data_IF_780579618588
#
_entry.id   IF_780579618588
#
_cell.length_a   1.000
_cell.length_b   1.000
_cell.length_c   1.000
_cell.angle_alpha   90.00
_cell.angle_beta   90.00
_cell.angle_gamma   90.00
#
_symmetry.space_group_name_H-M   'P 1'
#
loop_
_entity.id
_entity.type
_entity.pdbx_description
1 polymer ?
#
# COMPACT_ATOMS: atom_id res chain seq x y z
N UNK A 1 23.12 -43.69 30.82
CA UNK A 1 22.93 -42.68 30.78
C UNK A 1 22.54 -41.84 31.50
N UNK A 2 23.47 -40.65 31.76
CA UNK A 2 22.94 -39.84 32.78
C UNK A 2 21.93 -38.65 32.29
N UNK A 3 20.85 -38.52 33.21
CA UNK A 3 20.06 -37.27 32.86
C UNK A 3 20.58 -35.88 32.52
N UNK A 4 20.25 -35.61 31.94
CA UNK A 4 20.41 -33.67 32.16
C UNK A 4 20.01 -32.76 32.98
N UNK A 5 20.88 -32.05 33.75
CA UNK A 5 20.90 -31.34 35.08
C UNK A 5 19.78 -30.30 34.60
N UNK A 6 19.13 -29.70 35.65
CA UNK A 6 17.83 -28.90 35.26
C UNK A 6 18.51 -27.72 34.58
N UNK A 7 19.44 -27.26 35.16
CA UNK A 7 20.60 -26.04 35.13
C UNK A 7 20.69 -26.07 33.39
N UNK A 8 21.45 -27.47 32.81
CA UNK A 8 20.85 -27.58 31.15
C UNK A 8 19.78 -27.65 30.19
N UNK A 9 18.56 -27.86 31.08
CA UNK A 9 17.49 -28.00 30.44
C UNK A 9 16.90 -26.77 30.26
N UNK A 10 17.04 -25.81 31.53
CA UNK A 10 16.95 -24.20 31.05
C UNK A 10 17.91 -23.34 30.56
N UNK A 11 18.87 -23.66 30.37
CA UNK A 11 20.04 -22.70 29.38
C UNK A 11 19.18 -23.14 27.90
N UNK A 12 19.09 -24.52 27.70
CA UNK A 12 18.50 -25.08 26.46
C UNK A 12 17.30 -24.10 26.18
N UNK A 13 16.24 -24.37 26.83
CA UNK A 13 15.36 -23.52 26.53
C UNK A 13 15.40 -22.44 26.68
N UNK A 14 15.64 -21.24 27.14
CA UNK A 14 16.49 -20.11 26.98
C UNK A 14 16.90 -19.54 25.61
N UNK A 15 17.87 -20.45 25.15
CA UNK A 15 18.56 -20.28 24.53
C UNK A 15 17.80 -20.61 23.23
N UNK A 16 16.86 -21.45 22.54
CA UNK A 16 15.72 -21.80 22.18
C UNK A 16 14.68 -20.43 21.92
N UNK A 17 14.32 -20.53 23.43
CA UNK A 17 13.18 -18.99 23.08
C UNK A 17 13.99 -17.59 22.57
N UNK A 18 15.30 -17.36 22.82
CA UNK A 18 16.00 -15.91 22.41
C UNK A 18 16.28 -16.45 20.84
N UNK A 19 16.55 -17.69 20.34
CA UNK A 19 16.79 -17.63 19.00
C UNK A 19 15.27 -17.15 18.21
N UNK A 20 14.26 -17.64 18.49
CA UNK A 20 13.35 -17.62 17.90
C UNK A 20 12.37 -15.61 17.92
N UNK A 21 12.74 -14.97 19.16
CA UNK A 21 12.45 -13.55 19.07
C UNK A 21 13.26 -13.22 18.39
N UNK A 22 14.92 -13.65 18.28
CA UNK A 22 15.37 -12.79 17.49
C UNK A 22 15.47 -13.26 15.90
N UNK A 23 14.73 -14.34 15.68
CA UNK A 23 14.24 -14.26 13.63
C UNK A 23 13.07 -14.24 13.85
N UNK A 24 12.15 -13.33 14.62
CA UNK A 24 11.46 -13.17 14.52
C UNK A 24 11.45 -11.46 14.63
N UNK A 25 11.81 -10.91 15.16
CA UNK A 25 12.81 -9.41 15.14
C UNK A 25 13.44 -9.44 14.02
N UNK A 26 13.94 -10.54 13.57
CA UNK A 26 14.67 -9.75 11.98
C UNK A 26 13.81 -10.03 10.79
N UNK A 27 13.22 -10.71 10.91
CA UNK A 27 12.08 -10.59 9.72
C UNK A 27 11.19 -9.67 9.60
N UNK A 28 10.64 -9.39 10.80
CA UNK A 28 10.18 -8.14 10.77
C UNK A 28 10.76 -6.66 10.00
N UNK A 29 12.20 -6.55 11.15
CA UNK A 29 13.04 -5.76 10.93
C UNK A 29 13.46 -5.47 9.45
N UNK A 30 13.26 -6.88 8.59
CA UNK A 30 14.06 -6.41 7.21
C UNK A 30 12.76 -6.36 6.46
N UNK A 31 11.51 -6.76 6.54
CA UNK A 31 10.25 -6.18 5.76
C UNK A 31 10.28 -4.53 5.33
N UNK A 32 10.53 -3.68 7.06
CA UNK A 32 10.54 -2.76 7.14
C UNK A 32 11.98 -2.11 6.27
N UNK A 33 13.31 -2.60 6.39
CA UNK A 33 14.46 -2.27 5.80
C UNK A 33 14.10 -2.51 4.19
N UNK A 34 13.58 -3.27 3.42
CA UNK A 34 12.86 -2.96 2.24
C UNK A 34 12.13 -2.25 1.75
N UNK A 35 11.06 -1.94 2.72
CA UNK A 35 10.51 -0.67 2.48
C UNK A 35 10.55 0.60 2.67
N UNK A 36 12.03 0.57 3.28
CA UNK A 36 12.68 2.16 3.42
C UNK A 36 13.51 2.23 2.39
N UNK A 37 14.07 1.21 1.61
CA UNK A 37 14.71 0.93 0.23
C UNK A 37 13.96 1.34 -0.46
N UNK A 38 12.81 1.17 -0.98
CA UNK A 38 11.81 1.33 -1.89
C UNK A 38 11.67 3.13 -1.74
N UNK A 39 11.96 3.80 -0.96
CA UNK A 39 11.86 5.36 -1.09
C UNK A 39 12.72 5.65 -1.62
N UNK A 40 13.99 5.16 -2.03
CA UNK A 40 14.96 5.58 -2.95
C UNK A 40 14.97 5.44 -4.59
N UNK A 41 13.66 4.64 -4.53
CA UNK A 41 13.32 4.16 -6.22
C UNK A 41 13.10 5.40 -6.90
N UNK A 42 13.53 5.95 -8.08
CA UNK A 42 13.39 6.98 -8.99
C UNK A 42 11.69 7.22 -8.67
N UNK A 43 12.16 8.65 -9.00
CA UNK A 43 10.33 9.18 -9.22
C UNK A 43 9.81 9.57 -9.98
N UNK A 44 10.33 9.18 -11.14
CA UNK A 44 9.82 9.68 -12.53
C UNK A 44 10.76 8.45 -13.37
N UNK A 45 10.10 8.00 -14.44
CA UNK A 45 10.33 7.34 -15.26
C UNK A 45 11.10 7.72 -16.72
N UNK A 46 11.64 7.15 -16.98
CA UNK A 46 13.19 7.50 -18.35
C UNK A 46 11.85 7.76 -19.44
N UNK A 47 10.75 7.49 -19.55
CA UNK A 47 9.73 8.04 -20.09
C UNK A 47 9.11 9.73 -20.01
N UNK A 48 9.05 9.61 -18.62
CA UNK A 48 8.65 11.35 -18.27
C UNK A 48 9.59 12.40 -18.13
N UNK A 49 11.01 11.62 -17.90
CA UNK A 49 12.39 12.42 -17.79
C UNK A 49 12.13 12.72 -19.49
N UNK A 50 12.21 12.09 -20.22
CA UNK A 50 12.65 11.96 -21.95
C UNK A 50 11.74 13.30 -22.19
N UNK A 51 10.12 12.96 -21.74
CA UNK A 51 9.27 14.11 -22.50
C UNK A 51 9.20 15.38 -22.20
N UNK A 52 9.79 15.63 -20.64
CA UNK A 52 9.97 16.72 -20.21
C UNK A 52 10.97 17.48 -20.35
N UNK A 53 12.30 16.69 -20.64
CA UNK A 53 13.26 17.27 -21.63
C UNK A 53 12.90 17.87 -23.03
N UNK A 54 12.53 17.19 -23.68
CA UNK A 54 11.85 17.68 -24.87
C UNK A 54 10.61 18.31 -24.80
N UNK A 55 10.12 19.01 -23.77
CA UNK A 55 9.52 20.24 -23.54
C UNK A 55 10.17 21.51 -23.49
N UNK A 56 10.97 21.16 -22.37
CA UNK A 56 11.88 21.92 -21.50
C UNK A 56 12.75 23.07 -22.85
N UNK A 57 13.28 21.98 -23.85
CA UNK A 57 14.26 21.98 -24.60
C UNK A 57 13.31 23.37 -25.56
N UNK A 58 12.38 22.93 -26.30
CA UNK A 58 11.55 23.64 -27.31
C UNK A 58 11.06 24.49 -26.75
N UNK A 59 10.42 24.74 -25.51
CA UNK A 59 9.72 26.05 -24.19
C UNK A 59 11.18 26.93 -24.19
N UNK A 60 12.31 26.57 -24.15
CA UNK A 60 13.43 27.82 -23.61
C UNK A 60 13.91 28.02 -24.95
N UNK A 61 13.72 27.51 -26.56
CA UNK A 61 14.45 27.96 -27.65
C UNK A 61 12.83 28.86 -27.96
N UNK A 62 11.64 28.97 -27.53
CA UNK A 62 10.73 29.69 -27.68
C UNK A 62 10.86 31.45 -26.91
N UNK A 63 11.21 30.73 -25.57
CA UNK A 63 11.66 32.05 -24.70
C UNK A 63 12.92 32.53 -25.42
N UNK A 64 14.04 32.42 -26.08
CA UNK A 64 15.18 32.94 -26.46
C UNK A 64 14.64 33.33 -27.47
N UNK A 65 13.49 33.11 -28.52
CA UNK A 65 13.83 33.95 -29.84
C UNK A 65 12.50 34.65 -29.76
N UNK A 66 11.73 34.72 -28.82
CA UNK A 66 10.58 36.01 -28.07
C UNK A 66 11.27 36.79 -27.47
N UNK A 67 12.41 36.08 -26.40
CA UNK A 67 13.55 37.47 -26.30
C UNK A 67 14.61 38.38 -26.78
N UNK A 68 15.10 37.74 -28.50
CA UNK A 68 15.67 38.03 -29.40
C UNK A 68 14.63 39.32 -30.47
N UNK A 69 13.30 38.90 -30.14
CA UNK A 69 12.03 40.04 -30.66
C UNK A 69 12.48 40.95 -29.98
N UNK A 70 12.02 40.62 -28.52
CA UNK A 70 12.30 42.35 -27.76
C UNK A 70 13.13 42.96 -27.33
N UNK A 71 14.63 42.35 -27.60
CA UNK A 71 15.96 42.93 -27.83
C UNK A 71 16.10 44.15 -28.78
N UNK A 72 15.52 43.66 -30.36
CA UNK A 72 15.73 43.96 -31.91
C UNK A 72 14.46 44.92 -31.97
N UNK A 73 13.44 45.36 -30.97
CA UNK A 73 12.22 46.24 -30.62
C UNK A 73 12.89 47.53 -29.67
N UNK A 74 13.54 46.74 -28.72
CA UNK A 74 14.25 48.18 -28.08
C UNK A 74 15.43 48.90 -28.56
N UNK A 75 16.33 48.12 -29.37
CA UNK A 75 17.50 48.52 -30.26
C UNK A 75 16.97 48.76 -31.18
N UNK A 76 16.07 48.72 -31.73
CA UNK A 76 15.02 50.05 -33.12
C UNK A 76 14.90 51.37 -32.05
N UNK A 77 14.03 51.54 -31.13
CA UNK A 77 13.74 52.63 -30.34
C UNK A 77 14.19 53.23 -29.98
N UNK A 78 15.80 52.99 -29.98
CA UNK A 78 17.18 53.49 -29.15
C UNK A 78 17.55 54.01 -30.01
N UNK A 79 17.61 53.62 -31.65
CA UNK A 79 18.02 53.99 -32.78
C UNK A 79 19.74 53.31 -33.23
N UNK A 80 19.33 52.38 -32.88
CA UNK A 80 20.90 51.23 -32.79
C UNK A 80 20.76 50.33 -33.88
N UNK A 81 19.51 50.48 -35.20
CA UNK A 81 19.56 49.22 -35.81
C UNK A 81 18.32 50.24 -36.98
N UNK A 82 18.40 49.78 -37.86
CA UNK A 82 17.63 50.50 -39.12
C UNK A 82 15.96 49.71 -39.11
N UNK A 83 15.09 50.31 -40.14
CA UNK A 83 14.06 49.75 -40.26
C UNK A 83 13.98 48.51 -41.07
N UNK A 84 14.47 48.39 -41.75
CA UNK A 84 14.99 47.39 -43.11
C UNK A 84 16.03 45.76 -42.12
N UNK A 85 16.55 46.29 -41.37
CA UNK A 85 16.54 45.47 -40.11
C UNK A 85 15.59 44.93 -39.60
N UNK A 86 15.40 45.36 -38.61
CA UNK A 86 13.92 45.18 -38.32
C UNK A 86 12.86 44.25 -38.83
N UNK A 87 13.34 44.73 -39.74
CA UNK A 87 11.34 44.09 -41.18
C UNK A 87 12.07 42.59 -41.00
N UNK A 88 13.57 42.36 -41.90
CA UNK A 88 13.99 41.13 -41.87
C UNK A 88 14.03 40.46 -40.54
N UNK A 89 14.50 40.84 -39.26
CA UNK A 89 14.35 40.01 -38.25
C UNK A 89 13.21 39.48 -37.98
N UNK A 90 12.11 40.32 -37.33
CA UNK A 90 10.64 40.11 -37.43
C UNK A 90 10.23 39.14 -38.49
N UNK A 91 10.60 39.58 -39.83
CA UNK A 91 9.97 38.46 -40.80
C UNK A 91 10.42 36.72 -40.79
N UNK A 92 11.75 36.50 -40.04
CA UNK A 92 11.98 35.69 -39.78
C UNK A 92 11.75 34.97 -38.15
N UNK A 93 11.56 35.58 -37.21
CA UNK A 93 11.30 35.37 -35.60
C UNK A 93 9.96 35.45 -35.68
N UNK A 94 9.38 35.91 -36.25
CA UNK A 94 7.52 35.83 -35.75
C UNK A 94 7.30 34.52 -36.48
N UNK A 95 7.58 33.33 -37.79
CA UNK A 95 7.05 32.34 -37.95
C UNK A 95 7.81 31.37 -36.70
N UNK A 96 9.28 31.83 -36.60
CA UNK A 96 9.87 31.08 -35.96
C UNK A 96 9.53 30.59 -34.21
N UNK A 97 8.98 31.67 -33.61
CA UNK A 97 8.23 31.73 -32.15
C UNK A 97 6.73 31.08 -32.51
N UNK A 98 5.86 31.41 -33.50
CA UNK A 98 4.88 30.67 -33.59
C UNK A 98 4.81 29.06 -33.76
N UNK A 99 5.78 28.35 -34.64
CA UNK A 99 5.88 27.23 -34.82
C UNK A 99 6.52 26.68 -33.32
N UNK A 100 7.87 27.23 -32.78
CA UNK A 100 7.79 26.74 -31.26
C UNK A 100 6.73 26.57 -30.41
N UNK A 101 5.91 27.82 -30.59
CA UNK A 101 4.57 27.73 -29.60
C UNK A 101 3.80 26.65 -29.89
N UNK A 102 3.52 26.33 -30.64
CA UNK A 102 2.59 25.51 -31.44
C UNK A 102 3.52 23.89 -30.89
N UNK A 103 4.81 23.53 -30.95
CA UNK A 103 5.45 22.57 -30.75
C UNK A 103 5.47 22.49 -29.20
N UNK A 104 5.74 23.39 -28.66
CA UNK A 104 5.79 23.19 -26.93
C UNK A 104 4.21 23.43 -26.79
N UNK A 105 3.39 23.65 -26.92
CA UNK A 105 1.84 23.28 -26.83
C UNK A 105 0.97 21.93 -26.82
N UNK A 106 2.44 20.85 -27.95
CA UNK A 106 1.92 19.56 -28.25
C UNK A 106 2.67 18.95 -27.32
N UNK A 107 4.18 19.23 -27.29
CA UNK A 107 4.79 18.42 -26.48
C UNK A 107 4.46 18.94 -24.65
N UNK A 108 3.60 19.93 -24.16
CA UNK A 108 3.45 19.87 -23.15
C UNK A 108 2.00 19.38 -22.62
N UNK A 109 1.45 18.64 -23.92
CA UNK A 109 -0.14 18.09 -23.80
C UNK A 109 0.63 16.24 -23.86
N UNK A 110 1.56 16.01 -24.55
CA UNK A 110 2.18 15.08 -24.46
C UNK A 110 2.51 14.63 -23.17
N UNK A 111 3.65 15.77 -22.50
CA UNK A 111 3.86 15.24 -20.79
C UNK A 111 2.99 15.76 -20.25
N UNK A 112 2.06 16.17 -20.15
CA UNK A 112 1.09 15.84 -19.21
C UNK A 112 0.33 14.35 -19.58
N UNK A 113 0.11 13.90 -20.22
CA UNK A 113 -0.37 12.91 -20.62
C UNK A 113 0.33 11.76 -20.41
N UNK A 114 1.46 11.69 -20.16
CA UNK A 114 2.80 10.70 -19.74
C UNK A 114 2.46 11.21 -18.49
N UNK A 115 2.52 11.95 -18.02
CA UNK A 115 2.49 12.28 -16.26
C UNK A 115 1.12 11.81 -15.94
N UNK A 116 -0.09 11.22 -16.36
CA UNK A 116 -0.67 11.03 -15.63
C UNK A 116 -0.79 9.64 -15.79
N UNK A 117 -0.01 9.16 -17.02
CA UNK A 117 0.02 7.64 -17.33
C UNK A 117 1.16 7.15 -16.33
N UNK A 118 2.00 7.85 -16.16
CA UNK A 118 3.23 7.48 -15.17
C UNK A 118 2.99 7.16 -13.44
N UNK A 119 2.88 6.10 -13.54
CA UNK A 119 2.80 5.80 -12.00
C UNK A 119 3.78 5.29 -11.55
N UNK A 120 4.43 5.99 -11.42
CA UNK A 120 6.47 5.08 -10.76
C UNK A 120 5.38 4.71 -9.52
N UNK A 121 6.49 3.14 -9.19
CA UNK A 121 6.01 3.00 -7.51
C UNK A 121 6.52 3.83 -6.35
N UNK A 122 6.59 4.45 -6.13
CA UNK A 122 7.07 4.98 -5.08
C UNK A 122 6.22 6.41 -4.68
N UNK A 123 6.46 6.99 -3.30
CA UNK A 123 6.04 8.42 -2.55
C UNK A 123 6.23 9.74 -3.34
N UNK A 124 6.02 10.42 -3.12
CA UNK A 124 5.79 11.70 -4.10
C UNK A 124 7.10 12.69 -3.01
N UNK A 125 6.65 12.18 -1.82
CA UNK A 125 7.65 12.97 -0.78
C UNK A 125 8.05 12.07 0.53
N UNK A 126 9.05 12.23 1.31
CA UNK A 126 9.60 11.65 2.39
C UNK A 126 8.43 11.77 3.49
N UNK A 127 7.91 12.90 3.36
CA UNK A 127 6.67 13.26 4.61
C UNK A 127 5.30 12.78 4.12
N UNK A 128 4.79 12.33 3.10
CA UNK A 128 3.70 11.35 2.80
C UNK A 128 4.56 9.94 3.19
N UNK A 129 5.58 9.46 2.78
CA UNK A 129 6.13 8.30 2.91
C UNK A 129 5.83 8.25 4.62
N UNK A 130 6.47 8.68 5.34
CA UNK A 130 6.14 8.59 7.14
C UNK A 130 4.95 9.15 7.30
N UNK A 131 4.20 9.85 7.09
CA UNK A 131 2.92 9.52 7.08
C UNK A 131 2.28 8.56 7.14
N UNK A 132 2.14 8.00 5.75
CA UNK A 132 1.50 6.37 5.50
C UNK A 132 2.26 5.12 6.25
N UNK A 133 3.54 5.23 6.47
CA UNK A 133 4.30 4.22 6.80
C UNK A 133 4.60 3.89 8.76
N UNK A 134 3.71 5.18 9.49
CA UNK A 134 4.09 5.86 10.58
C UNK A 134 2.85 4.59 11.17
N UNK A 135 1.52 4.44 10.94
CA UNK A 135 0.69 3.69 11.50
C UNK A 135 0.90 2.05 11.76
N UNK A 136 1.32 1.70 10.34
CA UNK A 136 1.86 0.46 10.01
C UNK A 136 2.97 -0.21 10.93
N UNK A 137 4.65 0.94 11.34
CA UNK A 137 5.22 0.53 11.98
C UNK A 137 4.88 0.60 13.16
N UNK A 138 4.04 1.70 13.84
CA UNK A 138 3.52 1.46 15.06
C UNK A 138 2.59 0.51 15.51
N UNK A 139 2.09 -0.08 14.71
CA UNK A 139 0.86 -1.39 14.76
C UNK A 139 1.41 -2.83 15.31
N UNK A 140 3.07 -2.55 14.11
CA UNK A 140 3.56 -3.93 14.21
C UNK A 140 4.74 -3.77 15.25
N UNK A 141 5.59 -2.99 15.82
CA UNK A 141 6.23 -2.16 16.79
C UNK A 141 5.28 -2.58 18.60
N UNK A 142 4.21 -2.49 17.91
CA UNK A 142 2.95 -2.83 19.57
C UNK A 142 2.53 -4.43 19.41
N UNK A 143 2.61 -4.99 18.15
CA UNK A 143 2.48 -6.27 18.16
C UNK A 143 3.41 -7.12 18.92
N UNK A 144 4.32 -6.65 18.34
CA UNK A 144 6.05 -6.91 19.00
C UNK A 144 5.85 -6.82 20.32
N UNK A 145 5.67 -5.57 20.48
CA UNK A 145 6.25 -5.34 22.13
C UNK A 145 5.18 -6.55 23.31
N UNK A 146 4.02 -6.67 22.85
CA UNK A 146 3.06 -7.41 23.27
C UNK A 146 3.49 -8.88 23.15
N UNK A 147 4.00 -9.74 21.75
CA UNK A 147 4.78 -10.94 21.56
C UNK A 147 5.84 -10.89 22.71
N UNK A 148 6.46 -9.80 23.17
CA UNK A 148 7.60 -9.81 24.24
C UNK A 148 6.65 -10.13 25.75
N UNK A 149 5.63 -9.28 26.16
CA UNK A 149 5.34 -9.26 26.80
C UNK A 149 4.75 -10.86 27.43
N UNK A 150 3.97 -11.36 26.37
CA UNK A 150 3.94 -12.79 26.23
C UNK A 150 4.39 -14.00 27.08
N UNK A 151 5.82 -13.68 26.79
CA UNK A 151 6.92 -14.58 27.29
C UNK A 151 7.21 -14.16 28.91
N UNK A 152 6.87 -13.23 29.65
CA UNK A 152 6.77 -12.94 30.52
C UNK A 152 5.72 -12.78 30.94
N UNK A 153 4.47 -12.79 31.14
CA UNK A 153 3.43 -12.97 31.72
C UNK A 153 3.67 -14.53 31.99
N UNK A 154 2.73 -14.60 33.50
CA UNK A 154 2.92 -15.76 34.14
C UNK A 154 1.20 -16.38 34.04
N UNK A 155 -0.07 -15.30 34.58
CA UNK A 155 -1.09 -15.97 34.09
C UNK A 155 -1.79 -16.16 32.77
N UNK A 156 -2.54 -17.37 33.07
CA UNK A 156 -2.78 -18.02 31.86
C UNK A 156 -3.31 -17.28 30.78
N UNK A 157 -4.69 -16.49 32.00
CA UNK A 157 -6.04 -15.95 30.77
C UNK A 157 -5.00 -14.66 30.06
N UNK A 158 -4.33 -13.72 31.23
CA UNK A 158 -3.99 -12.85 30.31
C UNK A 158 -2.36 -12.92 29.35
N UNK A 159 -2.20 -13.60 29.41
CA UNK A 159 -1.03 -14.44 28.37
C UNK A 159 -1.56 -14.82 27.30
N UNK A 160 -2.67 -15.61 27.07
CA UNK A 160 -3.76 -15.89 25.80
C UNK A 160 -4.27 -14.46 25.00
N UNK A 161 -5.08 -13.60 25.92
CA UNK A 161 -5.16 -12.07 25.15
C UNK A 161 -4.24 -11.39 24.75
N UNK A 162 -2.72 -11.57 25.20
CA UNK A 162 -1.50 -10.68 25.55
C UNK A 162 -1.15 -10.86 23.68
N UNK A 163 -1.30 -12.30 23.61
CA UNK A 163 -0.94 -13.27 22.27
C UNK A 163 -2.11 -12.96 21.47
N UNK A 164 -3.32 -13.19 21.41
CA UNK A 164 -3.92 -12.42 20.52
C UNK A 164 -4.13 -10.91 20.15
N UNK A 165 -3.93 -10.20 20.84
CA UNK A 165 -3.45 -9.08 20.61
C UNK A 165 -2.69 -8.78 20.19
N UNK A 166 -1.26 -9.25 20.53
CA UNK A 166 0.42 -9.14 19.93
C UNK A 166 -0.09 -9.44 18.18
N UNK A 167 -0.54 -11.07 18.07
CA UNK A 167 -0.88 -11.05 16.84
C UNK A 167 -1.90 -10.31 15.41
N UNK A 168 -2.95 -9.95 16.50
CA UNK A 168 -3.63 -8.97 15.39
C UNK A 168 -3.42 -7.65 15.19
N UNK A 169 -2.59 -7.19 16.09
CA UNK A 169 -1.51 -5.76 15.98
C UNK A 169 -0.21 -5.94 14.80
N UNK A 170 0.12 -6.91 14.85
CA UNK A 170 1.31 -7.46 13.79
C UNK A 170 0.98 -7.55 12.69
N UNK A 171 -0.10 -8.59 12.58
CA UNK A 171 -0.84 -8.94 11.40
C UNK A 171 -1.54 -7.69 10.27
N UNK A 172 -2.27 -6.75 11.68
CA UNK A 172 -3.00 -5.32 11.24
C UNK A 172 -1.19 -4.62 10.42
N UNK A 173 -0.34 -4.30 11.14
CA UNK A 173 0.59 -3.58 10.79
C UNK A 173 1.29 -4.44 9.43
N UNK A 174 1.53 -5.43 9.17
CA UNK A 174 1.83 -5.38 8.00
C UNK A 174 1.24 -5.65 6.58
N UNK A 175 -0.27 -6.10 6.97
CA UNK A 175 -1.30 -5.57 5.96
C UNK A 175 -0.83 -4.33 5.33
N UNK A 176 -0.76 -3.20 6.64
CA UNK A 176 -0.50 -1.75 6.13
C UNK A 176 0.52 -1.80 5.54
N UNK A 177 2.01 -2.18 6.08
CA UNK A 177 2.80 -2.28 5.27
C UNK A 177 2.76 -2.78 3.47
N UNK A 178 2.30 -3.64 3.46
CA UNK A 178 2.14 -4.51 2.24
C UNK A 178 0.64 -3.58 1.16
N UNK A 179 0.47 -3.07 1.89
CA UNK A 179 -0.77 -2.21 1.49
C UNK A 179 0.21 -0.08 0.81
N UNK A 180 0.76 -0.02 1.67
CA UNK A 180 1.28 0.95 1.83
C UNK A 180 2.34 1.20 0.30
N UNK A 181 2.83 -0.27 0.17
CA UNK A 181 4.05 -0.42 -1.16
C UNK A 181 3.41 -1.00 -2.30
N UNK A 182 1.75 -0.98 -2.42
CA UNK A 182 0.96 -1.11 -3.49
C UNK A 182 0.98 -0.02 -4.27
N UNK A 183 1.66 -0.46 -5.83
CA UNK A 183 1.52 0.60 -6.91
C UNK A 183 0.54 1.42 -7.41
N UNK A 184 -0.90 0.89 -6.69
CA UNK A 184 -1.81 1.40 -7.40
C UNK A 184 -2.29 1.95 -5.91
N UNK A 185 -3.38 2.99 -5.73
CA UNK A 185 -4.29 3.84 -4.84
C UNK A 185 -5.37 2.62 -4.62
N UNK A 186 -5.99 2.12 -5.67
CA UNK A 186 -7.04 0.61 -5.40
C UNK A 186 -5.95 -0.53 -5.36
N UNK A 187 -6.27 -1.61 -4.66
CA UNK A 187 -6.09 -2.68 -4.82
C UNK A 187 -7.26 -3.68 -5.82
N UNK A 188 -6.96 -4.04 -7.19
CA UNK A 188 -7.82 -4.49 -7.80
C UNK A 188 -8.90 -5.45 -7.36
N UNK A 189 -10.25 -5.52 -7.18
CA UNK A 189 -11.28 -6.74 -6.47
C UNK A 189 -10.52 -7.94 -6.42
N UNK A 190 -10.03 -8.29 -7.55
CA UNK A 190 -9.58 -9.89 -7.57
C UNK A 190 -8.64 -10.18 -6.92
N UNK A 191 -7.64 -9.25 -6.61
CA UNK A 191 -6.60 -9.24 -5.92
C UNK A 191 -6.52 -9.60 -4.29
N UNK A 192 -7.95 -8.18 -4.12
CA UNK A 192 -8.45 -8.72 -2.47
C UNK A 192 -8.71 -9.52 -2.20
N UNK A 193 -10.04 -9.85 -3.10
CA UNK A 193 -10.88 -11.07 -2.58
C UNK A 193 -9.41 -12.36 -2.61
N UNK A 194 -8.59 -12.31 -3.38
CA UNK A 194 -7.47 -13.56 -3.04
C UNK A 194 -6.57 -13.43 -2.14
N UNK A 195 -6.51 -12.26 -1.46
CA UNK A 195 -5.60 -11.86 -0.18
C UNK A 195 -6.99 -12.38 1.10
N UNK A 196 -8.14 -11.67 1.28
CA UNK A 196 -8.80 -12.60 1.87
C UNK A 196 -8.84 -13.76 2.11
N UNK A 197 -9.15 -14.43 0.35
CA UNK A 197 -9.42 -15.55 1.14
C UNK A 197 -7.69 -16.66 1.74
N UNK A 198 -7.20 -15.72 0.71
CA UNK A 198 -5.41 -16.65 1.59
C UNK A 198 -5.29 -16.18 3.15
N UNK A 199 -5.81 -14.71 3.53
CA UNK A 199 -6.05 -14.75 5.00
C UNK A 199 -6.75 -15.97 5.66
N UNK A 200 -8.36 -16.31 5.23
CA UNK A 200 -8.65 -17.14 5.45
C UNK A 200 -8.51 -18.52 5.97
N UNK A 201 -7.67 -19.00 4.69
CA UNK A 201 -7.04 -20.16 4.88
C UNK A 201 -5.54 -20.27 5.45
N UNK A 202 -5.20 -18.88 5.87
CA UNK A 202 -4.26 -19.12 6.80
C UNK A 202 -4.73 -18.95 8.05
N UNK A 203 -5.56 -18.35 8.57
CA UNK A 203 -6.29 -17.91 9.85
C UNK A 203 -6.60 -19.45 10.22
N UNK A 204 -7.46 -20.62 9.26
CA UNK A 204 -8.23 -21.58 9.54
C UNK A 204 -6.46 -22.34 9.58
N UNK A 205 -5.39 -22.52 9.33
CA UNK A 205 -4.57 -23.17 9.68
C UNK A 205 -4.02 -22.92 10.89
N UNK A 206 -3.72 -21.72 11.27
CA UNK A 206 -2.85 -21.47 12.59
C UNK A 206 -3.91 -21.74 13.46
N UNK A 207 -5.49 -21.84 12.97
CA UNK A 207 -6.60 -22.32 14.38
C UNK A 207 -6.68 -24.02 14.68
N UNK A 208 -6.12 -24.14 13.76
CA UNK A 208 -6.08 -25.75 13.83
C UNK A 208 -5.02 -26.46 14.49
N UNK A 209 -3.61 -25.34 13.72
CA UNK A 209 -2.42 -25.86 14.71
C UNK A 209 -2.83 -25.52 16.16
N UNK A 210 -3.17 -24.14 16.88
CA UNK A 210 -3.25 -23.87 18.27
C UNK A 210 -4.43 -24.73 19.07
N UNK A 211 -5.63 -25.57 18.02
CA UNK A 211 -6.73 -26.11 18.33
C UNK A 211 -5.54 -27.51 18.46
N UNK A 212 -4.95 -28.20 18.05
CA UNK A 212 -4.23 -29.61 18.09
C UNK A 212 -3.44 -29.30 18.90
N UNK A 213 -2.34 -28.44 18.69
CA UNK A 213 -0.95 -28.48 19.25
C UNK A 213 -1.02 -27.85 20.70
N UNK A 214 -1.32 -26.98 21.06
CA UNK A 214 -1.42 -26.06 22.27
C UNK A 214 -2.35 -26.87 22.95
N UNK A 215 -3.67 -26.73 22.62
CA UNK A 215 -4.54 -27.09 23.68
C UNK A 215 -5.10 -28.39 23.85
N UNK A 216 -4.17 -29.60 22.99
CA UNK A 216 -4.42 -30.46 22.69
C UNK A 216 -6.54 -31.28 22.65
N UNK A 217 -6.72 -30.37 21.86
CA UNK A 217 -8.35 -30.80 21.24
C UNK A 217 -8.26 -31.94 20.76
N UNK A 218 -8.94 -32.89 21.01
CA UNK A 218 -9.31 -34.34 20.17
C UNK A 218 -10.17 -34.04 19.18
N UNK A 219 -10.34 -34.24 17.81
CA UNK A 219 -10.73 -34.44 16.68
C UNK A 219 -12.28 -33.72 16.68
N UNK A 220 -12.81 -34.74 17.96
CA UNK A 220 -14.21 -34.64 17.97
C UNK A 220 -14.31 -33.50 19.18
N UNK A 221 -13.59 -32.64 20.00
CA UNK A 221 -14.43 -31.54 20.60
C UNK A 221 -13.95 -30.34 19.50
N UNK A 222 -13.15 -29.86 18.63
CA UNK A 222 -13.20 -29.23 17.78
C UNK A 222 -13.93 -29.36 16.43
N UNK A 223 -14.39 -30.30 16.21
CA UNK A 223 -15.61 -30.14 15.47
C UNK A 223 -16.87 -30.13 16.49
N UNK A 224 -17.15 -30.31 17.43
CA UNK A 224 -17.80 -29.74 18.11
C UNK A 224 -18.54 -28.07 18.46
N UNK A 225 -16.70 -28.12 18.86
CA UNK A 225 -16.74 -26.89 18.81
C UNK A 225 -17.00 -25.35 17.50
N UNK A 226 -16.63 -25.95 16.67
CA UNK A 226 -16.98 -25.36 15.20
C UNK A 226 -18.11 -25.60 14.98
N UNK A 227 -19.16 -26.55 15.08
CA UNK A 227 -20.87 -27.12 14.88
C UNK A 227 -21.27 -25.92 16.02
N UNK A 228 -20.80 -25.61 17.50
CA UNK A 228 -21.36 -24.86 17.74
C UNK A 228 -21.21 -23.25 17.61
N UNK A 229 -19.59 -23.08 17.74
CA UNK A 229 -19.67 -21.34 16.50
C UNK A 229 -21.02 -21.53 15.05
N UNK A 230 -20.91 -22.38 14.24
CA UNK A 230 -21.51 -22.23 13.08
C UNK A 230 -23.39 -22.07 13.61
N UNK A 231 -23.53 -22.95 14.28
CA UNK A 231 -25.39 -23.02 14.72
C UNK A 231 -25.02 -21.00 15.55
N UNK A 232 -24.10 -20.86 16.19
CA UNK A 232 -24.67 -19.63 16.81
C UNK A 232 -24.43 -18.48 16.05
N UNK A 233 -23.38 -18.50 14.38
CA UNK A 233 -23.39 -17.28 13.56
C UNK A 233 -24.73 -17.68 12.70
N UNK A 234 -24.96 -18.87 12.41
CA UNK A 234 -26.21 -19.45 11.43
C UNK A 234 -27.49 -19.08 12.07
N UNK A 235 -27.43 -19.59 13.42
CA UNK A 235 -28.46 -19.78 14.38
C UNK A 235 -29.02 -18.40 14.83
N UNK A 236 -27.98 -18.22 15.94
CA UNK A 236 -28.61 -16.70 16.67
C UNK A 236 -28.21 -15.40 16.09
N UNK A 237 -27.19 -15.13 14.89
CA UNK A 237 -27.54 -14.16 13.99
C UNK A 237 -28.99 -13.97 13.49
N UNK A 238 -28.65 -15.07 12.84
CA UNK A 238 -29.96 -15.29 12.05
C UNK A 238 -31.46 -14.67 12.26
N UNK A 239 -31.44 -15.23 13.72
CA UNK A 239 -32.95 -14.96 14.34
C UNK A 239 -33.10 -13.86 14.87
N UNK A 240 -31.82 -13.25 15.63
CA UNK A 240 -31.82 -11.80 16.47
C UNK A 240 -31.93 -10.76 15.36
N UNK A 241 -31.47 -10.75 14.19
CA UNK A 241 -30.80 -9.75 12.99
C UNK A 241 -31.87 -9.71 12.27
N UNK A 242 -32.11 -11.27 11.51
CA UNK A 242 -32.78 -11.23 10.16
C UNK A 242 -34.28 -11.88 10.60
N UNK A 243 -34.63 -12.36 11.45
CA UNK A 243 -35.83 -12.47 11.79
C UNK A 243 -36.46 -11.10 12.56
N UNK A 244 -36.02 -10.50 13.23
CA UNK A 244 -36.50 -9.51 13.57
C UNK A 244 -37.05 -7.79 12.92
N UNK A 245 -36.44 -7.88 11.48
CA UNK A 245 -36.48 -7.58 10.21
C UNK A 245 -38.60 -7.50 9.98
N UNK A 246 -38.82 -6.52 9.95
CA UNK A 246 -40.31 -6.41 8.95
C UNK A 246 -40.05 -7.77 8.37
N UNK A 247 -41.34 -7.52 7.50
CA UNK A 247 -41.77 -8.70 6.58
C UNK A 247 -41.50 -8.39 5.37
N UNK A 248 -41.81 -6.52 5.03
CA UNK A 248 -41.22 -5.95 4.17
C UNK A 248 -39.42 -5.77 3.57
N UNK A 249 -38.46 -5.55 4.92
CA UNK A 249 -37.63 -5.07 5.08
C UNK A 249 -36.81 -6.20 4.95
N UNK A 250 -37.40 -7.36 5.32
CA UNK A 250 -36.84 -8.89 4.92
C UNK A 250 -36.73 -9.59 3.58
N UNK A 251 -37.68 -9.17 2.79
CA UNK A 251 -38.12 -9.17 1.08
C UNK A 251 -37.08 -8.46 0.44
N UNK A 252 -36.98 -6.96 1.00
CA UNK A 252 -36.05 -6.26 0.39
C UNK A 252 -34.65 -6.51 0.72
N UNK A 253 -34.13 -6.75 1.49
CA UNK A 253 -32.89 -7.59 1.80
C UNK A 253 -32.57 -8.40 1.33
N UNK A 254 -33.40 -9.85 0.96
CA UNK A 254 -33.33 -10.56 -0.17
C UNK A 254 -33.23 -10.22 -1.36
N UNK A 255 -34.17 -9.45 -1.99
CA UNK A 255 -34.11 -8.97 -3.71
C UNK A 255 -32.72 -8.47 -3.58
N UNK A 256 -32.31 -7.43 -2.88
CA UNK A 256 -31.00 -6.51 -2.99
C UNK A 256 -29.74 -7.66 -3.16
N UNK A 257 -29.67 -8.61 -2.23
CA UNK A 257 -28.51 -9.63 -2.27
C UNK A 257 -28.76 -10.42 -3.16
N UNK A 258 -29.76 -11.04 -3.95
CA UNK A 258 -29.99 -11.89 -5.12
C UNK A 258 -29.63 -10.74 -6.24
N UNK A 259 -30.54 -9.73 -6.66
CA UNK A 259 -30.39 -8.77 -7.78
C UNK A 259 -28.65 -8.67 -7.47
N UNK A 260 -27.48 -8.40 -6.49
CA UNK A 260 -26.57 -8.06 -6.81
C UNK A 260 -25.84 -9.06 -7.11
N UNK A 261 -26.24 -10.93 -6.71
CA UNK A 261 -25.56 -11.72 -6.90
C UNK A 261 -25.66 -12.53 -8.68
N UNK A 262 -27.10 -11.73 -8.98
CA UNK A 262 -26.97 -11.78 -10.62
C UNK A 262 -26.47 -11.01 -10.98
N UNK A 263 -26.06 -9.68 -10.89
CA UNK A 263 -25.51 -8.68 -11.25
C UNK A 263 -23.71 -9.24 -11.75
N UNK A 264 -23.50 -9.67 -10.37
CA UNK A 264 -22.09 -10.28 -10.63
C UNK A 264 -21.86 -11.82 -11.23
N UNK A 265 -23.03 -12.50 -11.53
CA UNK A 265 -23.01 -13.66 -12.58
C UNK A 265 -23.10 -13.31 -13.61
N UNK A 266 -23.36 -11.86 -14.17
CA UNK A 266 -23.48 -11.45 -15.73
C UNK A 266 -22.52 -10.71 -16.09
N UNK A 267 -21.52 -10.31 -15.37
CA UNK A 267 -20.14 -9.93 -15.73
C UNK A 267 -18.97 -11.04 -15.86
#
# INVERSE_FOLDING_TARGET
MQKPSEHEINKKNNLLRNGKISMITLLITGVFTIAFIAVFFPKKSPALISAEQSYIEVDDARIIADDNLKICLKEFHQGLISKAYLHSELTDQIPLVLTLETESEVLKKNYKTIAKADKVFGFRSSKIFLGHLGMPVVSSFMGLFLLLLFFKEEDFFWRKVILAFGLTALLTGLFYVIWVFYPKPDIPESIYILMLFGMDIGASCISYIIGRYIYNLSRIDLKLKIHHLMHLIMGDIRQKYINKLSKEDRTKYLSDYIGEIKNLSQK
#
